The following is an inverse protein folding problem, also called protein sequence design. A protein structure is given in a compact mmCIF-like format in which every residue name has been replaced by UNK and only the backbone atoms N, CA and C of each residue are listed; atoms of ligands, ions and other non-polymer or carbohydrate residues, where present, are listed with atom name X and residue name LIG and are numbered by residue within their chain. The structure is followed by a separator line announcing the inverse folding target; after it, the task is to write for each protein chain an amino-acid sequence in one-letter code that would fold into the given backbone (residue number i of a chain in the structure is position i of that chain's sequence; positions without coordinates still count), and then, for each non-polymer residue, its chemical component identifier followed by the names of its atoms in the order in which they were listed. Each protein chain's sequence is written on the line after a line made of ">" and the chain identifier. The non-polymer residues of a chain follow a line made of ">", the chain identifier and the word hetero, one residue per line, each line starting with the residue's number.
data_IF_428017701372
#
_entry.id   IF_428017701372
#
_cell.length_a   1.000
_cell.length_b   1.000
_cell.length_c   1.000
_cell.angle_alpha   90.00
_cell.angle_beta   90.00
_cell.angle_gamma   90.00
#
_symmetry.space_group_name_H-M   'P 1'
#
loop_
_entity.id
_entity.type
_entity.pdbx_description
1 polymer ?
#
# COMPACT_ATOMS: atom_id res chain seq x y z
N UNK A 1 -21.42 -18.33 52.92
CA UNK A 1 -20.81 -17.35 52.59
C UNK A 1 -19.69 -16.64 52.06
N UNK A 2 -18.63 -17.32 52.89
CA UNK A 2 -17.20 -16.98 52.45
C UNK A 2 -16.66 -17.39 51.22
N UNK A 3 -17.39 -18.62 50.64
CA UNK A 3 -16.63 -19.02 49.50
C UNK A 3 -16.83 -18.48 48.25
N UNK A 4 -18.33 -17.80 48.57
CA UNK A 4 -18.65 -16.54 46.95
C UNK A 4 -17.80 -15.71 46.45
N UNK A 5 -17.20 -15.32 48.10
CA UNK A 5 -15.80 -14.03 47.81
C UNK A 5 -14.52 -13.88 47.19
N UNK A 6 -14.29 -15.16 47.38
CA UNK A 6 -12.93 -15.81 46.90
C UNK A 6 -13.28 -15.81 44.82
N UNK A 7 -13.91 -16.56 44.59
CA UNK A 7 -14.25 -16.29 42.92
C UNK A 7 -14.42 -15.43 42.28
N UNK A 8 -14.92 -13.99 42.56
CA UNK A 8 -15.20 -13.07 42.40
C UNK A 8 -13.45 -11.96 42.51
N UNK A 9 -12.76 -11.86 43.22
CA UNK A 9 -11.23 -11.88 43.11
C UNK A 9 -10.62 -12.18 42.58
N UNK A 10 -10.43 -13.87 41.52
CA UNK A 10 -9.78 -14.04 41.08
C UNK A 10 -10.32 -13.54 39.53
N UNK A 11 -11.44 -13.42 39.17
CA UNK A 11 -12.13 -13.15 38.36
C UNK A 11 -11.59 -11.41 37.86
N UNK A 12 -11.31 -11.09 38.66
CA UNK A 12 -10.86 -9.26 38.30
C UNK A 12 -9.39 -9.28 38.03
N UNK A 13 -8.40 -10.40 38.30
CA UNK A 13 -7.09 -9.99 38.09
C UNK A 13 -6.58 -10.29 36.75
N UNK A 14 -7.50 -10.97 35.76
CA UNK A 14 -7.10 -11.92 34.48
C UNK A 14 -7.82 -10.50 33.56
N UNK A 15 -8.53 -9.26 34.11
CA UNK A 15 -8.88 -8.39 33.31
C UNK A 15 -7.53 -6.93 32.74
N UNK A 16 -6.64 -6.92 33.42
CA UNK A 16 -6.01 -6.12 32.76
C UNK A 16 -5.31 -6.28 31.50
N UNK A 17 -6.07 -5.71 30.46
CA UNK A 17 -5.68 -5.48 28.92
C UNK A 17 -4.47 -5.29 29.14
N UNK A 18 -3.31 -6.27 28.49
CA UNK A 18 -1.91 -5.94 28.50
C UNK A 18 -1.46 -4.66 27.64
N UNK A 19 -0.69 -3.53 27.86
CA UNK A 19 -0.70 -2.58 26.78
C UNK A 19 -0.49 -3.06 25.41
N UNK A 20 -0.11 -4.08 25.46
CA UNK A 20 0.56 -4.71 23.92
C UNK A 20 -1.03 -5.43 23.15
N UNK A 21 -1.99 -5.19 24.14
CA UNK A 21 -3.39 -5.54 23.21
C UNK A 21 -4.22 -4.02 23.13
N UNK A 22 -3.48 -3.11 22.89
CA UNK A 22 -4.15 -1.66 22.50
C UNK A 22 -3.54 -1.70 21.31
N UNK A 23 -4.26 -1.54 20.19
CA UNK A 23 -4.06 -0.97 19.14
C UNK A 23 -3.31 0.14 18.71
N UNK A 24 -1.94 0.30 18.05
CA UNK A 24 -1.19 1.35 17.92
C UNK A 24 -2.07 2.43 17.49
N UNK A 25 -2.24 3.93 18.73
CA UNK A 25 -2.92 5.06 18.11
C UNK A 25 -2.53 6.01 16.69
N UNK A 26 -3.60 6.16 16.19
CA UNK A 26 -3.70 6.89 15.11
C UNK A 26 -2.74 8.20 15.27
N UNK A 27 -1.69 8.18 14.70
CA UNK A 27 -0.25 9.56 15.40
C UNK A 27 -1.46 10.61 14.85
N UNK A 28 -1.49 11.86 15.28
CA UNK A 28 -2.11 13.15 14.82
C UNK A 28 -1.40 13.98 13.57
N UNK A 29 -0.16 13.24 13.28
CA UNK A 29 0.71 14.07 12.37
C UNK A 29 0.04 13.96 10.91
N UNK A 30 -0.52 14.85 10.95
CA UNK A 30 -0.92 14.91 8.98
C UNK A 30 0.29 15.62 8.75
N UNK A 31 0.97 15.01 7.53
CA UNK A 31 1.74 16.05 6.63
C UNK A 31 1.18 16.37 5.83
N UNK A 32 1.16 17.91 4.85
CA UNK A 32 1.09 18.23 3.93
C UNK A 32 1.09 17.62 2.72
N UNK A 33 0.41 17.67 1.70
CA UNK A 33 0.34 16.67 0.45
C UNK A 33 1.47 17.42 -0.72
N UNK A 34 1.65 18.69 -0.27
CA UNK A 34 2.63 19.48 -0.93
C UNK A 34 4.35 18.96 -0.63
N UNK A 35 4.40 18.37 0.53
CA UNK A 35 5.48 18.23 1.11
C UNK A 35 5.87 16.58 0.57
N UNK A 36 5.06 15.73 0.41
CA UNK A 36 5.00 14.79 -0.13
C UNK A 36 5.38 14.83 -1.48
N UNK A 37 4.94 16.14 -2.31
CA UNK A 37 5.04 15.70 -3.61
C UNK A 37 6.69 16.73 -4.09
N UNK A 38 7.06 17.38 -3.55
CA UNK A 38 8.33 17.40 -3.41
C UNK A 38 9.18 16.36 -2.92
N UNK A 39 9.01 16.08 -2.13
CA UNK A 39 10.01 14.65 -1.79
C UNK A 39 9.97 13.60 -2.73
N UNK A 40 9.06 13.30 -3.60
CA UNK A 40 9.06 12.97 -4.27
C UNK A 40 9.06 13.13 -5.95
N UNK A 41 9.24 13.81 -6.07
CA UNK A 41 9.91 14.55 -7.59
C UNK A 41 11.21 14.61 -7.16
N UNK A 42 12.11 14.93 -6.36
CA UNK A 42 13.74 14.83 -5.73
C UNK A 42 13.90 13.33 -5.83
N UNK A 43 12.93 12.59 -5.29
CA UNK A 43 13.07 11.01 -5.44
C UNK A 43 13.03 10.39 -6.57
N UNK A 44 12.37 11.18 -7.71
CA UNK A 44 12.18 10.76 -9.02
C UNK A 44 13.70 11.39 -9.87
N UNK A 45 13.96 12.19 -9.85
CA UNK A 45 15.29 13.03 -10.17
C UNK A 45 16.42 12.45 -9.84
N UNK A 46 16.55 11.82 -8.00
CA UNK A 46 17.63 11.24 -7.92
C UNK A 46 17.70 9.85 -8.75
N UNK A 47 16.51 8.84 -8.81
CA UNK A 47 16.84 8.11 -9.20
C UNK A 47 17.41 8.13 -10.89
N UNK A 48 16.90 8.93 -11.71
CA UNK A 48 16.59 9.43 -13.08
C UNK A 48 18.27 10.00 -13.51
N UNK A 49 19.17 10.43 -12.54
CA UNK A 49 20.16 10.88 -12.41
C UNK A 49 21.50 9.38 -12.51
N UNK A 50 20.92 8.59 -12.05
CA UNK A 50 21.84 7.41 -11.82
C UNK A 50 21.18 6.15 -12.89
N UNK A 51 20.78 6.29 -13.97
CA UNK A 51 19.53 5.31 -14.45
C UNK A 51 19.99 5.97 -16.55
N UNK A 52 20.40 5.04 -17.33
CA UNK A 52 20.45 5.47 -18.58
C UNK A 52 19.45 4.72 -19.31
N UNK A 53 18.17 4.54 -19.60
CA UNK A 53 17.06 4.02 -19.73
C UNK A 53 15.61 4.50 -18.62
N UNK A 54 14.74 4.42 -19.71
CA UNK A 54 13.20 5.06 -18.15
C UNK A 54 13.14 3.48 -18.04
N UNK A 55 13.17 2.49 -18.51
CA UNK A 55 12.90 1.32 -18.46
C UNK A 55 13.63 0.70 -16.95
N UNK A 56 14.61 0.88 -16.93
CA UNK A 56 15.72 1.26 -15.37
C UNK A 56 15.25 2.10 -14.56
N UNK A 57 15.02 3.06 -15.22
CA UNK A 57 13.92 3.91 -13.55
C UNK A 57 12.45 3.41 -13.34
N UNK A 58 11.87 3.30 -13.65
CA UNK A 58 10.49 2.13 -13.72
C UNK A 58 11.01 1.02 -13.14
N UNK A 59 11.68 0.27 -13.28
CA UNK A 59 11.78 -0.73 -12.36
C UNK A 59 12.35 -0.42 -10.73
N UNK A 60 13.39 0.81 -11.07
CA UNK A 60 14.26 0.88 -9.97
C UNK A 60 12.60 1.89 -8.62
N UNK A 61 12.28 2.54 -9.20
CA UNK A 61 10.60 3.29 -8.52
C UNK A 61 9.66 1.89 -8.16
N UNK A 62 9.15 1.28 -9.12
CA UNK A 62 8.66 -0.25 -8.74
C UNK A 62 9.40 -0.49 -7.63
N UNK A 63 10.57 -1.19 -7.42
CA UNK A 63 11.26 -1.82 -6.43
C UNK A 63 11.05 -0.90 -5.10
N UNK A 64 11.21 0.71 -5.39
CA UNK A 64 11.27 0.93 -3.72
C UNK A 64 9.63 1.39 -3.41
N UNK A 65 8.91 1.43 -4.25
CA UNK A 65 6.77 1.13 -4.33
C UNK A 65 6.90 0.12 -3.31
N UNK A 66 7.41 -1.35 -4.04
CA UNK A 66 7.23 -2.35 -3.29
C UNK A 66 8.00 -2.52 -1.81
N UNK A 67 9.22 -2.19 -1.27
CA UNK A 67 9.77 -1.90 -0.17
C UNK A 67 8.64 -0.92 0.52
N UNK A 68 7.86 -0.30 0.19
CA UNK A 68 6.97 0.68 1.16
C UNK A 68 5.29 -0.22 1.33
N UNK A 69 4.86 -0.78 -0.07
CA UNK A 69 3.60 -1.79 0.40
C UNK A 69 3.93 -2.74 1.38
N UNK A 70 5.39 -3.24 1.21
CA UNK A 70 5.34 -4.23 2.46
C UNK A 70 5.21 -4.08 3.59
N UNK A 71 6.25 -2.74 4.06
CA UNK A 71 5.81 -2.44 5.45
C UNK A 71 4.37 -1.43 5.37
N UNK A 72 3.84 -1.09 4.69
CA UNK A 72 2.88 -0.38 5.32
C UNK A 72 1.23 -1.53 5.31
N UNK A 73 1.39 -3.14 5.06
CA UNK A 73 0.78 -3.78 4.93
C UNK A 73 1.07 -3.89 6.66
N UNK A 74 2.34 -4.16 6.77
CA UNK A 74 2.94 -4.94 8.50
C UNK A 74 2.40 -3.81 9.51
N UNK A 75 3.06 -2.65 9.40
CA UNK A 75 2.23 -1.50 9.95
C UNK A 75 0.58 -1.67 10.02
N UNK A 76 -0.30 -1.75 8.82
CA UNK A 76 -1.85 -1.92 9.28
C UNK A 76 -1.92 -2.86 9.82
N UNK A 77 -1.48 -4.11 9.70
CA UNK A 77 -1.54 -5.46 10.56
C UNK A 77 -1.51 -5.30 12.07
N UNK A 78 -0.70 -4.59 12.49
CA UNK A 78 -0.06 -4.28 14.01
C UNK A 78 -0.85 -3.42 14.53
N UNK A 79 -1.82 -2.43 13.30
CA UNK A 79 -2.89 -1.56 13.94
C UNK A 79 -4.16 -2.06 14.09
N UNK A 80 -4.47 -3.44 13.37
CA UNK A 80 -5.61 -4.31 13.92
C UNK A 80 -5.04 -5.29 14.34
N UNK A 81 -5.22 -5.39 15.75
CA UNK A 81 -5.32 -7.42 16.44
C UNK A 81 -6.07 -8.22 15.88
N UNK A 82 -6.93 -7.51 15.35
CA UNK A 82 -8.08 -9.01 14.55
C UNK A 82 -7.29 -9.40 12.93
N UNK A 83 -6.27 -8.56 12.75
CA UNK A 83 -5.52 -9.49 11.27
C UNK A 83 -6.24 -9.89 10.43
N UNK A 84 -7.43 -9.08 10.17
CA UNK A 84 -8.09 -8.89 8.95
C UNK A 84 -7.28 -8.05 7.49
N UNK A 85 -5.77 -8.75 7.47
CA UNK A 85 -5.43 -8.68 6.12
C UNK A 85 -5.95 -8.28 4.78
N UNK A 86 -7.05 -9.19 4.58
CA UNK A 86 -8.09 -9.08 3.41
C UNK A 86 -8.90 -8.31 3.63
N UNK A 87 -8.56 -6.86 4.30
CA UNK A 87 -9.77 -5.89 5.10
C UNK A 87 -8.47 -5.00 4.03
N UNK A 88 -8.08 -4.56 4.45
CA UNK A 88 -6.77 -3.48 4.12
C UNK A 88 -6.41 -4.00 2.84
N UNK A 89 -6.37 -5.16 2.37
CA UNK A 89 -6.02 -5.15 0.73
C UNK A 89 -7.50 -5.06 0.06
N UNK A 90 -8.50 -5.22 0.40
CA UNK A 90 -10.08 -4.99 -0.11
C UNK A 90 -10.25 -3.15 0.13
N UNK A 91 -9.37 -2.68 0.93
CA UNK A 91 -9.81 -1.07 1.24
C UNK A 91 -8.56 -1.00 0.10
N UNK A 92 -7.24 -1.16 0.37
CA UNK A 92 -6.72 -0.56 -0.63
C UNK A 92 -6.67 -0.31 -2.20
N UNK A 93 -7.38 -1.49 -2.72
CA UNK A 93 -7.78 -1.93 -4.02
C UNK A 93 -9.07 -0.68 -4.21
N UNK A 94 -10.51 -0.86 -3.39
CA UNK A 94 -11.44 0.20 -3.30
C UNK A 94 -10.99 1.79 -3.20
N UNK A 95 -9.45 1.66 -2.47
CA UNK A 95 -8.93 3.27 -2.78
C UNK A 95 -8.05 3.81 -3.97
N UNK A 96 -8.09 2.52 -4.52
CA UNK A 96 -7.32 2.53 -5.85
C UNK A 96 -8.18 3.26 -6.83
N UNK A 97 -9.30 3.38 -6.52
CA UNK A 97 -10.66 3.93 -7.64
C UNK A 97 -10.44 5.66 -7.92
N UNK A 98 -9.33 6.56 -6.90
CA UNK A 98 -8.76 7.51 -7.24
C UNK A 98 -8.60 8.16 -8.83
N UNK A 99 -9.45 9.36 -9.83
CA UNK A 99 -9.43 9.32 -10.85
C UNK A 99 -8.39 9.75 -11.16
N UNK A 100 -7.25 10.43 -10.43
CA UNK A 100 -5.72 10.32 -10.76
C UNK A 100 -4.92 9.79 -9.06
N UNK A 101 -4.34 8.22 -9.30
CA UNK A 101 -3.38 8.07 -8.46
C UNK A 101 -2.91 9.45 -7.98
N UNK A 102 -1.96 9.81 -6.48
CA UNK A 102 -1.75 11.05 -5.74
C UNK A 102 -0.29 10.94 -6.16
N UNK A 103 0.25 10.33 -7.14
CA UNK A 103 2.00 10.45 -7.97
C UNK A 103 1.50 11.06 -8.93
N UNK A 104 0.83 10.69 -9.77
CA UNK A 104 0.63 11.54 -10.98
C UNK A 104 -0.35 12.97 -10.88
N UNK A 105 -1.15 13.38 -9.78
CA UNK A 105 -1.82 14.54 -9.45
C UNK A 105 -0.93 15.72 -9.15
N UNK A 106 0.66 15.26 -8.83
CA UNK A 106 1.31 16.06 -7.67
C UNK A 106 3.14 16.22 -8.52
N UNK A 107 2.91 15.31 -9.33
CA UNK A 107 4.40 15.26 -10.12
C UNK A 107 4.51 16.37 -11.25
N UNK A 108 4.54 17.51 -10.89
CA UNK A 108 5.17 18.59 -12.41
C UNK A 108 6.08 17.58 -12.81
N UNK A 109 6.04 16.45 -13.59
CA UNK A 109 7.14 16.08 -14.16
C UNK A 109 7.46 17.25 -15.57
N UNK A 110 8.86 17.75 -15.34
CA UNK A 110 9.07 18.52 -16.53
C UNK A 110 8.89 18.62 -17.77
N UNK A 111 8.06 19.13 -19.07
CA UNK A 111 7.99 18.88 -19.95
C UNK A 111 8.82 18.49 -21.36
N UNK A 112 9.93 18.35 -20.46
CA UNK A 112 11.07 17.82 -21.31
C UNK A 112 11.49 16.33 -20.48
N UNK A 113 10.72 15.52 -20.28
CA UNK A 113 10.62 14.42 -19.55
C UNK A 113 9.58 13.31 -20.03
N UNK A 114 9.66 12.59 -21.21
CA UNK A 114 8.72 12.15 -22.14
C UNK A 114 7.88 11.11 -21.29
N UNK A 115 6.98 10.50 -21.52
CA UNK A 115 5.62 9.59 -21.10
C UNK A 115 6.75 8.39 -20.01
N UNK A 116 6.92 9.38 -18.99
CA UNK A 116 7.40 9.07 -17.59
C UNK A 116 6.31 8.10 -16.56
N UNK A 117 6.55 6.43 -16.32
CA UNK A 117 5.61 6.04 -15.96
C UNK A 117 5.57 6.15 -14.60
N UNK A 118 5.54 7.09 -13.82
CA UNK A 118 5.89 7.12 -12.30
C UNK A 118 4.58 6.02 -11.44
N UNK A 119 3.61 5.79 -12.55
CA UNK A 119 2.27 4.77 -11.48
C UNK A 119 3.29 3.36 -11.76
N UNK A 120 4.42 3.35 -12.25
CA UNK A 120 5.39 1.94 -11.44
C UNK A 120 5.50 2.21 -10.38
N UNK A 121 5.88 3.11 -9.20
CA UNK A 121 5.95 3.04 -8.35
C UNK A 121 4.57 2.89 -7.51
N UNK A 122 3.82 3.11 -7.68
CA UNK A 122 2.62 3.16 -7.68
C UNK A 122 1.99 1.15 -7.53
N UNK A 123 2.70 0.64 -8.76
CA UNK A 123 2.37 -0.75 -9.21
C UNK A 123 3.20 -1.39 -7.72
N UNK A 124 4.57 -0.99 -7.93
CA UNK A 124 5.19 -1.66 -6.79
C UNK A 124 4.20 -1.52 -5.54
N UNK A 125 3.79 -0.27 -5.34
CA UNK A 125 3.42 -0.33 -3.47
C UNK A 125 2.05 -1.23 -3.94
N UNK A 126 1.28 -1.54 -4.45
CA UNK A 126 0.14 -2.73 -4.92
C UNK A 126 1.17 -3.82 -4.51
N UNK A 127 1.66 -4.27 -5.03
CA UNK A 127 2.57 -5.07 -5.77
C UNK A 127 3.09 -5.80 -4.16
N UNK A 128 3.70 -5.24 -3.66
CA UNK A 128 3.98 -5.21 -1.71
C UNK A 128 2.85 -6.01 -0.85
N UNK A 129 2.07 -4.63 -1.22
CA UNK A 129 0.72 -5.07 -0.09
C UNK A 129 0.35 -6.68 -0.76
N UNK A 130 0.10 -6.64 -1.92
CA UNK A 130 -0.54 -8.52 -1.96
C UNK A 130 0.48 -9.39 -2.01
N UNK A 131 1.89 -9.22 -2.05
CA UNK A 131 2.93 -10.21 -1.88
C UNK A 131 2.34 -10.54 -0.57
N UNK A 132 2.82 -9.18 0.49
CA UNK A 132 2.73 -9.66 1.92
C UNK A 132 1.41 -10.02 2.18
N UNK A 133 0.43 -9.42 1.67
CA UNK A 133 -1.01 -10.42 2.41
C UNK A 133 -1.06 -11.84 1.72
N UNK A 134 -0.29 -12.27 0.95
CA UNK A 134 -0.23 -13.53 0.80
C UNK A 134 -1.20 -13.60 -0.51
N UNK A 135 -1.19 -13.28 -1.62
CA UNK A 135 -1.70 -12.64 -2.75
C UNK A 135 -0.96 -12.63 -3.58
N UNK A 136 0.02 -13.37 -4.01
CA UNK A 136 0.80 -13.67 -4.73
C UNK A 136 0.64 -12.85 -6.41
N UNK A 137 0.98 -11.87 -6.64
CA UNK A 137 1.04 -11.25 -8.04
C UNK A 137 1.96 -10.46 -8.83
N UNK A 138 1.84 -10.27 -10.40
CA UNK A 138 2.25 -9.37 -11.16
C UNK A 138 1.77 -7.80 -11.28
N UNK A 139 2.21 -7.02 -11.39
CA UNK A 139 1.50 -5.40 -11.29
C UNK A 139 1.96 -4.61 -12.20
N UNK A 140 1.57 -4.42 -13.39
CA UNK A 140 2.04 -3.50 -14.39
C UNK A 140 0.77 -2.13 -14.68
N UNK A 141 1.82 -1.03 -14.82
CA UNK A 141 0.94 0.09 -14.75
C UNK A 141 1.34 0.70 -16.43
N UNK A 142 -0.04 1.16 -16.70
CA UNK A 142 -0.39 1.36 -18.29
C UNK A 142 -0.89 2.88 -18.05
N UNK A 143 -0.38 3.81 -18.73
CA UNK A 143 -1.52 5.20 -19.15
C UNK A 143 -2.29 4.66 -20.59
N UNK A 144 -3.55 4.93 -20.66
CA UNK A 144 -4.71 4.62 -21.60
C UNK A 144 -4.84 6.41 -21.69
N UNK A 145 -5.26 6.30 -22.98
CA UNK A 145 -6.05 8.02 -23.44
C UNK A 145 -7.73 7.43 -23.26
N UNK A 146 -8.32 8.16 -22.97
CA UNK A 146 -9.70 8.23 -22.86
C UNK A 146 -10.34 9.01 -24.04
N UNK A 147 -11.53 8.70 -24.72
CA UNK A 147 -11.83 9.72 -25.58
C UNK A 147 -12.49 10.90 -25.30
N UNK A 148 -12.06 11.52 -24.33
CA UNK A 148 -12.51 13.06 -24.23
C UNK A 148 -10.87 13.51 -24.20
N UNK A 149 -9.83 13.11 -24.58
CA UNK A 149 -8.37 14.15 -24.50
C UNK A 149 -7.77 14.41 -23.24
N UNK A 150 -8.32 13.14 -21.98
CA UNK A 150 -7.58 13.15 -21.01
C UNK A 150 -7.07 11.63 -20.68
N UNK A 151 -6.17 11.12 -19.97
CA UNK A 151 -5.32 10.05 -19.91
C UNK A 151 -5.62 10.09 -18.15
N UNK A 152 -5.48 8.53 -18.15
CA UNK A 152 -5.97 7.63 -17.25
C UNK A 152 -5.26 6.52 -16.87
N UNK A 153 -3.97 5.91 -15.91
CA UNK A 153 -3.42 5.15 -15.47
C UNK A 153 -4.24 3.81 -15.46
N UNK A 154 -3.98 2.91 -15.89
CA UNK A 154 -4.61 1.76 -15.50
C UNK A 154 -3.54 0.60 -14.58
N UNK A 155 -3.80 0.29 -13.81
CA UNK A 155 -3.24 -1.10 -13.17
C UNK A 155 -3.37 -2.60 -13.51
N UNK A 156 -2.40 -3.31 -14.23
CA UNK A 156 -2.81 -4.47 -14.07
C UNK A 156 -2.05 -5.48 -13.17
N UNK A 157 -3.61 -6.36 -12.71
CA UNK A 157 -2.85 -7.16 -11.91
C UNK A 157 -3.17 -8.40 -12.29
N UNK A 158 -1.96 -9.14 -11.96
CA UNK A 158 -1.98 -10.72 -12.50
C UNK A 158 -1.76 -11.06 -11.42
N UNK A 159 -2.68 -12.27 -10.67
CA UNK A 159 -2.49 -13.33 -9.94
C UNK A 159 -1.80 -14.70 -10.29
N UNK A 160 -0.56 -15.00 -9.52
CA UNK A 160 -0.36 -16.18 -9.70
C UNK A 160 -1.11 -17.36 -9.50
N UNK A 161 -0.61 -18.47 -10.56
CA UNK A 161 -1.77 -19.81 -10.21
C UNK A 161 -1.97 -20.06 -9.21
N UNK A 162 -1.22 -20.37 -8.14
CA UNK A 162 -1.36 -20.71 -6.68
C UNK A 162 -2.05 -20.03 -5.68
N UNK A 163 -1.56 -18.72 -6.01
CA UNK A 163 -3.48 -17.85 -5.46
C UNK A 163 -4.46 -17.79 -5.75
N UNK A 164 -4.74 -18.22 -6.91
CA UNK A 164 -5.76 -18.41 -7.92
C UNK A 164 -6.69 -19.74 -7.65
N UNK A 165 -5.68 -20.98 -7.59
CA UNK A 165 -6.43 -22.08 -7.17
C UNK A 165 -6.90 -22.11 -5.43
N UNK A 166 -5.92 -21.38 -4.46
CA UNK A 166 -6.43 -21.08 -2.89
C UNK A 166 -7.78 -20.73 -3.07
N UNK A 167 -7.41 -19.59 -3.87
CA UNK A 167 -9.03 -18.46 -3.62
C UNK A 167 -9.90 -19.36 -3.80
N UNK A 168 -10.03 -19.99 -5.46
CA UNK A 168 -11.01 -21.22 -5.70
C UNK A 168 -11.78 -22.11 -5.05
N UNK A 169 -10.80 -22.69 -3.84
CA UNK A 169 -11.12 -23.86 -3.07
C UNK A 169 -12.03 -22.85 -1.87
N UNK A 170 -11.15 -21.62 -1.03
CA UNK A 170 -12.36 -21.15 -0.77
C UNK A 170 -13.62 -20.16 -0.61
N UNK A 171 -13.81 -20.34 -1.84
CA UNK A 171 -14.85 -19.41 -2.45
C UNK A 171 -16.16 -20.51 -2.74
#
# INVERSE_FOLDING_TARGET
>A
MQQRQAAAAATTRLNKKSHLDRPLGRGKTEVSESAFSFLFCEFVQYFQGRVLNISDLERKLEAAGYGVGVRVLELLSYRDINGNVSKYVFAFLHMIHENAPLTNKYISVPTDMGQLNCAAYTAGVIRGILDSGGFYCEVDAHTVEVANGGEKTVFLVKFDERTMKREKILS
#
